data_IF_726645322066
#
_entry.id   IF_726645322066
#
_cell.length_a   1.000
_cell.length_b   1.000
_cell.length_c   1.000
_cell.angle_alpha   90.00
_cell.angle_beta   90.00
_cell.angle_gamma   90.00
#
_symmetry.space_group_name_H-M   'P 1'
#
loop_
_entity.id
_entity.type
_entity.pdbx_description
1 polymer ?
#
# COMPACT_ATOMS: atom_id res chain seq x y z
N UNK A 1 -27.50 -3.47 -71.36
CA UNK A 1 -28.12 -3.05 -69.66
C UNK A 1 -27.51 -3.70 -68.59
N UNK A 2 -26.00 -3.56 -68.57
CA UNK A 2 -25.04 -4.80 -67.29
C UNK A 2 -25.46 -4.59 -65.66
N UNK A 3 -25.79 -5.57 -64.98
CA UNK A 3 -25.80 -5.32 -63.63
C UNK A 3 -24.18 -5.54 -63.33
N UNK A 4 -23.48 -4.08 -63.17
CA UNK A 4 -22.45 -4.26 -62.25
C UNK A 4 -22.42 -5.16 -60.38
N UNK A 5 -21.02 -5.62 -60.38
CA UNK A 5 -21.21 -6.13 -59.32
C UNK A 5 -20.47 -5.30 -58.50
N UNK A 6 -21.53 -4.98 -57.02
CA UNK A 6 -21.32 -4.70 -55.85
C UNK A 6 -21.53 -5.37 -54.42
N UNK A 7 -20.30 -6.52 -54.83
CA UNK A 7 -20.34 -7.44 -53.34
C UNK A 7 -18.64 -8.00 -53.49
N UNK A 8 -18.14 -6.88 -51.97
CA UNK A 8 -17.01 -7.37 -51.49
C UNK A 8 -16.86 -6.08 -50.57
N UNK A 9 -17.59 -5.36 -49.70
CA UNK A 9 -17.62 -4.48 -48.42
C UNK A 9 -17.93 -5.05 -47.18
N UNK A 10 -17.00 -6.41 -46.63
CA UNK A 10 -17.97 -7.06 -45.40
C UNK A 10 -16.74 -8.13 -45.14
N UNK A 11 -15.68 -8.08 -45.52
CA UNK A 11 -14.60 -8.56 -44.80
C UNK A 11 -13.48 -8.14 -44.17
N UNK A 12 -13.38 -6.44 -44.41
CA UNK A 12 -12.41 -5.39 -43.33
C UNK A 12 -13.09 -4.99 -42.35
N UNK A 13 -13.83 -4.92 -41.59
CA UNK A 13 -14.38 -4.15 -40.62
C UNK A 13 -14.28 -5.52 -39.06
N UNK A 14 -13.92 -6.59 -39.13
CA UNK A 14 -13.97 -7.28 -38.10
C UNK A 14 -12.06 -7.57 -38.08
N UNK A 15 -11.43 -7.72 -38.94
CA UNK A 15 -10.09 -7.69 -39.21
C UNK A 15 -9.41 -5.88 -38.79
N UNK A 16 -10.15 -4.94 -38.71
CA UNK A 16 -9.87 -3.33 -38.74
C UNK A 16 -9.69 -3.51 -36.92
N UNK A 17 -11.38 -3.63 -36.50
CA UNK A 17 -11.30 -3.70 -35.03
C UNK A 17 -10.40 -4.63 -34.23
N UNK A 18 -9.94 -5.67 -34.87
CA UNK A 18 -9.01 -6.85 -33.96
C UNK A 18 -7.56 -5.65 -33.80
N UNK A 19 -6.75 -5.38 -34.98
CA UNK A 19 -6.45 -4.21 -35.11
C UNK A 19 -5.89 -3.14 -34.33
N UNK A 20 -7.36 -2.38 -34.47
CA UNK A 20 -7.66 -1.33 -33.64
C UNK A 20 -7.26 -2.17 -31.89
N UNK A 21 -7.74 -3.10 -31.56
CA UNK A 21 -7.71 -3.27 -30.25
C UNK A 21 -6.24 -3.71 -30.30
N UNK A 22 -5.69 -4.20 -30.71
CA UNK A 22 -4.08 -4.72 -30.73
C UNK A 22 -3.17 -3.16 -30.49
N UNK A 23 -3.47 -2.13 -31.46
CA UNK A 23 -2.93 -0.40 -31.15
C UNK A 23 -3.88 -0.38 -29.28
N UNK A 24 -4.84 -0.28 -29.10
CA UNK A 24 -5.10 0.22 -28.01
C UNK A 24 -4.57 -0.64 -27.08
N UNK A 25 -4.43 -2.14 -26.92
CA UNK A 25 -3.69 -2.93 -26.15
C UNK A 25 -2.16 -2.51 -25.80
N UNK A 26 -1.16 -2.08 -26.72
CA UNK A 26 -0.19 -1.82 -27.30
C UNK A 26 0.01 -0.49 -26.81
N UNK A 27 -0.72 0.42 -27.25
CA UNK A 27 -0.08 2.09 -26.22
C UNK A 27 -0.98 2.02 -25.17
N UNK A 28 -1.95 1.53 -24.14
CA UNK A 28 -2.51 1.49 -22.64
C UNK A 28 -0.89 0.53 -22.05
N UNK A 29 0.51 -0.13 -22.58
CA UNK A 29 0.93 -0.73 -22.42
C UNK A 29 2.05 -0.12 -22.33
N UNK A 30 2.34 0.82 -23.23
CA UNK A 30 3.69 1.86 -23.50
C UNK A 30 3.04 2.98 -22.69
N UNK A 31 1.77 3.48 -22.32
CA UNK A 31 1.70 4.70 -21.46
C UNK A 31 2.09 3.94 -19.79
N UNK A 32 1.64 2.84 -19.60
CA UNK A 32 1.64 2.35 -17.90
C UNK A 32 2.91 2.11 -17.89
N UNK A 33 4.19 1.57 -18.98
CA UNK A 33 5.29 0.79 -18.59
C UNK A 33 5.88 2.31 -17.48
N UNK A 34 6.28 3.40 -17.52
CA UNK A 34 7.33 3.93 -16.61
C UNK A 34 6.48 4.20 -15.41
N UNK A 35 5.14 3.92 -14.96
CA UNK A 35 4.57 4.19 -13.75
C UNK A 35 4.86 2.94 -13.16
N UNK A 36 4.82 1.62 -14.01
CA UNK A 36 5.10 0.43 -13.37
C UNK A 36 6.71 0.60 -12.68
N UNK A 37 7.59 0.68 -13.08
CA UNK A 37 8.98 0.70 -13.03
C UNK A 37 8.94 1.66 -11.62
N UNK A 38 8.62 2.96 -11.77
CA UNK A 38 8.64 3.84 -10.09
C UNK A 38 7.60 2.73 -9.24
N UNK A 39 6.37 2.73 -9.51
CA UNK A 39 5.86 2.09 -8.14
C UNK A 39 6.80 0.77 -7.66
N UNK A 40 7.39 -0.20 -8.18
CA UNK A 40 8.25 -1.35 -8.18
C UNK A 40 9.51 -0.59 -7.07
N UNK A 41 10.35 0.50 -7.49
CA UNK A 41 11.28 0.81 -7.12
C UNK A 41 10.71 1.63 -5.82
N UNK A 42 9.96 2.52 -5.78
CA UNK A 42 9.22 3.04 -4.61
C UNK A 42 8.93 2.08 -3.32
N UNK A 43 8.50 0.58 -3.80
CA UNK A 43 8.02 -0.17 -2.99
C UNK A 43 9.35 -0.88 -2.10
N UNK A 44 10.39 -1.23 -3.00
CA UNK A 44 11.41 -1.71 -2.46
C UNK A 44 12.41 -0.47 -1.43
N UNK A 45 12.29 0.93 -1.93
CA UNK A 45 12.71 1.64 -1.26
C UNK A 45 11.93 1.72 -0.45
N UNK A 46 10.75 1.68 -0.08
CA UNK A 46 10.16 1.77 1.28
C UNK A 46 9.93 0.41 2.47
N UNK A 47 10.34 -0.27 1.52
CA UNK A 47 10.39 -1.45 2.23
C UNK A 47 11.94 -1.71 3.36
N UNK A 48 13.23 -1.14 1.91
CA UNK A 48 14.49 -1.52 2.73
C UNK A 48 14.73 -0.31 3.83
N UNK A 49 13.86 0.65 4.11
CA UNK A 49 13.77 2.11 4.98
C UNK A 49 12.83 1.31 6.33
N UNK A 50 11.76 0.47 5.57
CA UNK A 50 11.33 -0.03 7.17
C UNK A 50 12.15 -1.08 7.92
N UNK A 51 12.83 -1.74 6.58
CA UNK A 51 13.54 -2.57 7.67
C UNK A 51 14.53 -2.40 8.75
N UNK A 52 15.55 -1.17 7.95
CA UNK A 52 16.32 -0.14 8.10
C UNK A 52 16.04 -0.08 9.98
N UNK A 53 14.77 0.57 9.70
CA UNK A 53 14.51 1.45 11.18
C UNK A 53 14.31 0.30 12.50
N UNK A 54 13.99 -1.14 11.73
CA UNK A 54 13.56 -2.14 12.47
C UNK A 54 14.96 -2.58 13.34
N UNK A 55 16.32 -2.80 12.57
CA UNK A 55 17.58 -2.91 12.53
C UNK A 55 17.98 -2.01 14.37
N UNK A 56 17.32 -0.88 13.96
CA UNK A 56 18.18 0.14 14.88
C UNK A 56 17.38 0.09 16.08
N UNK A 57 16.09 -0.67 16.07
CA UNK A 57 15.20 -0.39 17.57
C UNK A 57 15.12 -1.47 17.83
N UNK A 58 15.65 -2.49 17.24
CA UNK A 58 15.06 -3.95 17.85
C UNK A 58 16.00 -4.13 18.73
N UNK A 59 17.23 -3.41 19.26
CA UNK A 59 17.97 -3.65 20.40
C UNK A 59 17.10 -3.50 21.70
N UNK A 60 16.42 -2.17 21.78
CA UNK A 60 15.67 -1.74 22.65
C UNK A 60 14.21 -2.65 22.41
N UNK A 61 13.41 -2.97 21.67
CA UNK A 61 12.54 -3.90 22.21
C UNK A 61 13.22 -4.78 22.50
N UNK A 62 14.23 -5.70 22.49
CA UNK A 62 14.70 -7.30 23.17
C UNK A 62 14.84 -6.70 24.76
N UNK A 63 15.40 -5.53 24.83
CA UNK A 63 15.65 -5.21 26.20
C UNK A 63 14.37 -4.59 27.20
N UNK A 64 13.45 -4.11 26.31
CA UNK A 64 12.47 -3.31 27.32
C UNK A 64 11.21 -4.00 27.44
N UNK A 65 10.74 -4.40 25.98
CA UNK A 65 8.99 -5.36 26.05
C UNK A 65 9.25 -6.48 25.79
N UNK A 66 10.43 -7.16 25.46
CA UNK A 66 10.76 -9.27 25.58
C UNK A 66 10.98 -9.09 26.61
N UNK A 67 11.60 -9.07 27.72
CA UNK A 67 11.59 -9.06 29.10
C UNK A 67 10.68 -8.90 30.12
N UNK A 68 10.03 -7.60 29.71
CA UNK A 68 9.01 -7.07 30.22
C UNK A 68 7.63 -8.15 30.70
N UNK A 69 6.74 -7.72 31.57
CA UNK A 69 5.28 -7.66 31.61
C UNK A 69 4.54 -7.97 29.97
N UNK A 70 4.29 -9.47 29.48
CA UNK A 70 3.86 -9.57 28.51
C UNK A 70 2.06 -9.17 28.84
N UNK A 71 1.75 -8.24 28.47
CA UNK A 71 0.11 -7.28 28.74
C UNK A 71 -0.34 -7.24 27.58
N UNK A 72 -1.71 -7.08 27.54
CA UNK A 72 -2.34 -6.95 25.74
C UNK A 72 -1.78 -5.59 25.46
N UNK A 73 -1.16 -4.56 25.79
CA UNK A 73 -0.37 -3.22 25.16
C UNK A 73 0.86 -4.28 24.78
N UNK A 74 1.49 -4.58 24.92
CA UNK A 74 2.33 -5.44 24.47
C UNK A 74 2.45 -6.37 23.83
N UNK A 75 1.08 -7.05 23.21
CA UNK A 75 1.10 -7.71 22.14
C UNK A 75 0.37 -6.73 21.70
N UNK A 76 -0.65 -5.88 21.41
CA UNK A 76 -0.80 -4.91 20.47
C UNK A 76 0.42 -4.06 19.54
N UNK A 77 1.40 -4.02 20.20
CA UNK A 77 2.76 -3.31 19.81
C UNK A 77 3.00 -3.91 18.80
N UNK A 78 3.17 -5.28 19.53
CA UNK A 78 3.87 -6.04 18.27
C UNK A 78 2.92 -6.38 16.87
N UNK A 79 1.70 -6.27 17.24
CA UNK A 79 0.59 -6.53 15.95
C UNK A 79 1.11 -5.42 14.95
N UNK A 80 0.83 -4.33 15.60
CA UNK A 80 1.20 -2.47 15.13
C UNK A 80 2.30 -2.56 14.17
N UNK A 81 3.46 -3.04 14.66
CA UNK A 81 4.92 -2.83 14.44
C UNK A 81 5.20 -4.28 13.08
N UNK A 82 5.13 -5.11 13.46
CA UNK A 82 5.28 -6.56 12.07
C UNK A 82 4.21 -6.54 11.75
N UNK A 83 3.18 -6.59 11.64
CA UNK A 83 2.31 -6.52 10.40
C UNK A 83 2.12 -5.39 8.88
N UNK A 84 2.72 -4.32 9.45
CA UNK A 84 3.28 -3.23 8.24
C UNK A 84 4.42 -4.16 7.35
N UNK A 85 5.49 -4.43 7.73
CA UNK A 85 6.23 -5.35 7.38
C UNK A 85 5.95 -6.50 6.55
N UNK A 86 5.10 -7.31 7.23
CA UNK A 86 4.51 -8.32 6.70
C UNK A 86 3.55 -7.99 5.33
N UNK A 87 3.01 -6.51 5.19
CA UNK A 87 2.15 -6.05 4.13
C UNK A 87 3.01 -5.62 3.48
N UNK A 88 4.63 -4.73 3.75
CA UNK A 88 5.12 -4.63 2.72
C UNK A 88 5.88 -5.48 1.93
N UNK A 89 6.33 -6.57 2.33
CA UNK A 89 6.73 -7.85 2.02
C UNK A 89 6.05 -8.75 1.02
N UNK A 90 4.64 -9.11 1.20
CA UNK A 90 3.37 -9.24 0.97
C UNK A 90 3.40 -8.62 -0.69
N UNK A 91 3.36 -7.23 -0.39
CA UNK A 91 3.34 -6.28 -1.36
C UNK A 91 4.49 -6.22 -2.90
N UNK A 92 5.35 -6.23 -2.09
CA UNK A 92 7.06 -6.22 -3.15
C UNK A 92 6.78 -7.96 -3.73
N UNK A 93 6.43 -9.33 -3.26
CA UNK A 93 6.62 -10.11 -3.33
C UNK A 93 5.39 -10.11 -4.83
N UNK A 94 4.06 -9.37 -4.35
CA UNK A 94 2.98 -9.44 -5.10
C UNK A 94 3.35 -8.82 -6.26
N UNK A 95 3.99 -7.74 -6.95
CA UNK A 95 4.50 -7.44 -7.94
C UNK A 95 6.04 -8.09 -8.90
N UNK A 96 6.46 -8.86 -8.05
CA UNK A 96 7.15 -10.08 -8.66
C UNK A 96 6.73 -11.29 -9.53
N UNK A 97 5.86 -11.59 -8.73
CA UNK A 97 5.12 -13.07 -8.42
C UNK A 97 4.06 -12.98 -9.75
N UNK A 98 3.30 -14.02 -10.05
CA UNK A 98 1.92 -14.23 -10.92
C UNK A 98 0.96 -13.05 -10.59
N UNK A 99 0.44 -12.42 -11.47
CA UNK A 99 -1.31 -11.53 -11.06
C UNK A 99 -1.44 -12.32 -9.99
N UNK A 100 -2.05 -11.61 -8.86
CA UNK A 100 -3.38 -12.33 -8.05
C UNK A 100 -4.14 -12.20 -8.63
N UNK A 101 -5.65 -13.01 -8.09
CA UNK A 101 -6.90 -13.06 -8.42
C UNK A 101 -7.76 -11.16 -8.15
N UNK A 102 -8.33 -11.44 -8.96
CA UNK A 102 -9.39 -9.84 -8.59
C UNK A 102 -9.58 -9.66 -7.61
N UNK A 103 -10.32 -10.52 -6.85
CA UNK A 103 -10.91 -10.74 -5.76
C UNK A 103 -9.95 -10.55 -4.17
N UNK A 104 -8.48 -11.20 -4.66
CA UNK A 104 -7.39 -10.58 -4.06
C UNK A 104 -6.87 -9.58 -3.87
N UNK A 105 -6.73 -8.69 -5.38
CA UNK A 105 -6.42 -7.53 -5.14
C UNK A 105 -7.30 -6.26 -4.51
N UNK A 106 -8.79 -6.76 -4.92
CA UNK A 106 -9.95 -5.92 -3.76
C UNK A 106 -9.76 -6.31 -2.78
N UNK A 107 -9.44 -7.11 -1.79
CA UNK A 107 -9.17 -7.05 -0.45
C UNK A 107 -7.71 -6.65 0.15
N UNK A 108 -6.84 -6.93 -1.03
CA UNK A 108 -5.71 -6.63 -0.25
C UNK A 108 -5.28 -5.04 -0.07
N UNK A 109 -5.81 -4.58 -1.42
CA UNK A 109 -5.72 -3.00 -1.09
C UNK A 109 -6.87 -2.41 -0.29
N UNK A 110 -8.46 -2.80 -0.02
CA UNK A 110 -9.24 -2.34 0.85
C UNK A 110 -8.46 -2.63 2.15
N UNK A 111 -7.94 -4.01 2.25
CA UNK A 111 -7.09 -4.39 3.92
C UNK A 111 -6.42 -3.32 4.21
N UNK A 112 -5.26 -3.16 2.97
CA UNK A 112 -3.96 -1.92 3.41
C UNK A 112 -4.55 -0.57 3.53
N UNK A 113 -5.39 -0.19 3.09
CA UNK A 113 -6.19 1.31 3.24
C UNK A 113 -7.04 1.47 4.69
N UNK A 114 -7.38 0.32 4.65
CA UNK A 114 -7.77 0.28 6.39
C UNK A 114 -6.85 0.41 7.47
N UNK A 115 -5.92 -0.26 7.35
CA UNK A 115 -5.33 -0.38 7.97
C UNK A 115 -3.84 0.84 8.34
N UNK A 116 -3.66 1.63 7.52
CA UNK A 116 -2.91 3.18 7.38
C UNK A 116 -3.60 3.75 7.87
N UNK A 117 -5.04 3.78 7.62
CA UNK A 117 -5.88 5.14 8.35
C UNK A 117 -5.72 4.78 9.77
N UNK A 118 -6.25 3.25 9.98
CA UNK A 118 -6.31 3.27 11.72
C UNK A 118 -4.98 3.42 12.54
N UNK A 119 -3.83 3.42 11.94
CA UNK A 119 -2.30 3.24 12.60
C UNK A 119 -2.30 5.15 12.44
N UNK A 120 -2.20 5.65 11.32
CA UNK A 120 -2.60 7.40 11.00
C UNK A 120 -3.14 7.84 12.20
N UNK A 121 -4.28 7.26 12.57
CA UNK A 121 -5.11 8.28 13.73
C UNK A 121 -4.89 7.65 14.72
N UNK A 122 -4.70 6.45 15.50
CA UNK A 122 -3.86 6.37 16.44
C UNK A 122 -2.63 6.93 16.70
N UNK A 123 -1.85 7.04 15.81
CA UNK A 123 -0.32 7.44 15.97
C UNK A 123 -0.32 9.22 16.30
N UNK A 124 -1.54 9.88 15.72
CA UNK A 124 -2.00 11.32 15.69
C UNK A 124 -1.98 11.71 17.20
N UNK A 125 -3.67 10.59 17.66
CA UNK A 125 -4.14 10.81 18.51
C UNK A 125 -3.02 10.71 20.13
N UNK A 126 -2.42 9.62 19.68
CA UNK A 126 -1.15 9.42 21.16
C UNK A 126 -0.18 10.77 20.93
N UNK A 127 0.12 11.40 20.06
CA UNK A 127 0.54 12.42 19.22
C UNK A 127 0.16 13.58 20.14
N UNK A 128 -0.86 13.69 20.06
CA UNK A 128 -2.08 14.90 20.33
C UNK A 128 -2.26 15.58 22.14
N UNK A 129 -2.36 13.62 22.69
CA UNK A 129 -2.48 13.42 23.94
C UNK A 129 -0.89 13.59 25.01
N UNK A 130 0.01 13.49 23.96
CA UNK A 130 1.02 13.71 24.68
C UNK A 130 1.74 15.18 24.41
N UNK A 131 0.88 15.70 23.52
CA UNK A 131 1.04 17.18 23.82
C UNK A 131 -0.08 18.03 24.62
N UNK A 132 -1.34 17.47 24.71
CA UNK A 132 -2.40 17.86 25.26
C UNK A 132 -2.21 17.57 27.30
N UNK A 133 -1.38 16.31 27.45
CA UNK A 133 -1.46 15.71 28.59
C UNK A 133 -0.52 16.77 29.68
N UNK A 134 1.01 17.44 28.95
CA UNK A 134 1.62 18.62 30.23
C UNK A 134 1.45 20.10 29.42
N UNK A 135 0.98 20.32 28.59
CA UNK A 135 -0.79 21.34 28.45
C UNK A 135 -1.40 21.75 29.63
N UNK A 136 -2.52 19.99 30.29
CA UNK A 136 -3.35 20.41 31.16
C UNK A 136 -2.61 19.96 32.33
N UNK A 137 -1.19 19.86 32.52
CA UNK A 137 -0.48 19.55 33.82
C UNK A 137 -0.01 21.31 33.83
N UNK A 138 0.17 22.21 33.21
CA UNK A 138 0.54 23.18 33.18
C UNK A 138 -0.07 24.64 33.89
N UNK A 139 -1.57 24.06 33.18
CA UNK A 139 -2.69 25.06 33.55
C UNK A 139 -3.33 24.60 34.93
N UNK A 140 -3.43 23.47 35.54
CA UNK A 140 -3.50 22.56 36.60
C UNK A 140 -2.50 23.05 37.75
N UNK A 141 -0.91 23.47 37.17
CA UNK A 141 -0.19 24.02 38.23
C UNK A 141 -0.20 25.39 38.36
N UNK A 142 -0.71 26.04 37.65
CA UNK A 142 -0.95 27.77 37.87
C UNK A 142 -2.19 28.22 38.44
N UNK A 143 -2.84 27.43 39.53
CA UNK A 143 -3.76 28.17 40.06
C UNK A 143 -3.52 28.12 41.87
N UNK A 144 -2.11 29.02 42.02
CA UNK A 144 -2.68 29.68 43.35
C UNK A 144 -3.21 30.89 43.55
N UNK A 145 -4.80 31.26 43.63
CA UNK A 145 -5.37 32.04 44.68
C UNK A 145 -6.61 31.88 45.21
#
# INVERSE_FOLDING_TARGET
MMPGTEASYGKGSRSAEEEQELLNQLLTMLHTAPLKFAVRYTVFASLAVLVWDYILTFADEVKYIWHGRKSWPAFLFFVNRYFPIFAMSFNAAAQLLVPPNDLFCKFWIRGTLTWTRESVHLSVSVSLASIFIPMLGRVCLFDPI
#
